data_IF_931428072324
#
_entry.id   IF_931428072324
#
_cell.length_a   1.000
_cell.length_b   1.000
_cell.length_c   1.000
_cell.angle_alpha   90.00
_cell.angle_beta   90.00
_cell.angle_gamma   90.00
#
_symmetry.space_group_name_H-M   'P 1'
#
loop_
_entity.id
_entity.type
_entity.pdbx_description
1 polymer ?
#
# COMPACT_ATOMS: atom_id res chain seq x y z
N UNK A 1 15.81 29.45 0.17
CA UNK A 1 15.30 30.06 -0.43
C UNK A 1 14.27 29.75 -1.29
N UNK A 2 13.06 29.46 -1.00
CA UNK A 2 12.26 28.37 -1.85
C UNK A 2 11.03 29.77 -2.00
N UNK A 3 10.35 29.91 -3.30
CA UNK A 3 9.73 30.57 -3.98
C UNK A 3 8.16 30.65 -3.79
N UNK A 4 7.71 31.64 -3.83
CA UNK A 4 6.30 31.79 -3.08
C UNK A 4 5.13 31.15 -4.68
N UNK A 5 4.83 30.09 -4.19
CA UNK A 5 4.12 29.50 -5.46
C UNK A 5 2.69 29.79 -5.15
N UNK A 6 2.32 30.82 -6.19
CA UNK A 6 0.58 31.62 -6.39
C UNK A 6 -0.18 30.74 -6.25
N UNK A 7 -1.58 30.99 -6.68
CA UNK A 7 -2.79 30.35 -6.15
C UNK A 7 -2.89 29.45 -7.61
N UNK A 8 -2.85 27.82 -7.42
CA UNK A 8 -3.19 26.94 -8.26
C UNK A 8 -4.82 27.46 -8.45
N UNK A 9 -5.27 27.75 -9.98
CA UNK A 9 -5.88 27.36 -10.52
C UNK A 9 -6.15 26.03 -11.45
N UNK A 10 -7.39 26.00 -10.63
CA UNK A 10 -8.23 24.75 -11.37
C UNK A 10 -9.12 25.05 -12.49
N UNK A 11 -8.39 24.57 -13.06
CA UNK A 11 -9.27 25.00 -14.45
C UNK A 11 -10.47 23.78 -14.68
N UNK A 12 -11.09 23.49 -14.36
CA UNK A 12 -12.48 22.31 -14.72
C UNK A 12 -12.61 22.06 -16.30
N UNK A 13 -11.71 21.15 -16.31
CA UNK A 13 -12.35 20.66 -17.97
C UNK A 13 -13.46 19.68 -17.80
N UNK A 14 -14.22 19.83 -19.15
CA UNK A 14 -14.90 18.46 -18.84
C UNK A 14 -16.35 18.16 -18.23
N UNK A 15 -17.12 17.58 -18.83
CA UNK A 15 -18.69 17.09 -18.25
C UNK A 15 -18.00 16.13 -17.37
N UNK A 16 -17.87 16.91 -15.88
CA UNK A 16 -17.99 15.28 -14.65
C UNK A 16 -19.32 14.11 -15.06
N UNK A 17 -18.64 12.82 -15.14
CA UNK A 17 -19.33 11.94 -15.05
C UNK A 17 -19.88 11.70 -13.88
N UNK A 18 -21.38 11.52 -13.88
CA UNK A 18 -22.08 12.06 -12.88
C UNK A 18 -21.95 11.15 -11.50
N UNK A 19 -21.57 9.35 -12.24
CA UNK A 19 -22.45 8.52 -11.75
C UNK A 19 -20.54 7.61 -10.71
N UNK A 20 -19.66 8.23 -11.27
CA UNK A 20 -18.06 7.71 -11.11
C UNK A 20 -17.91 8.62 -9.66
N UNK A 21 -17.59 7.92 -8.15
CA UNK A 21 -17.44 8.23 -7.23
C UNK A 21 -15.68 8.20 -6.94
N UNK A 22 -15.32 8.61 -5.73
CA UNK A 22 -13.40 8.42 -6.15
C UNK A 22 -13.68 7.53 -5.23
N UNK A 23 -13.61 6.53 -5.11
CA UNK A 23 -13.30 5.10 -4.43
C UNK A 23 -12.43 4.19 -5.14
N UNK A 24 -12.19 3.12 -4.53
CA UNK A 24 -11.16 2.31 -4.28
C UNK A 24 -11.36 1.24 -2.71
N UNK A 25 -12.27 0.56 -3.91
CA UNK A 25 -12.79 -0.70 -2.74
C UNK A 25 -11.71 -1.74 -2.58
N UNK A 26 -11.45 -1.84 -3.94
CA UNK A 26 -10.26 -3.40 -4.00
C UNK A 26 -9.12 -2.94 -4.52
N UNK A 27 -8.23 -3.45 -4.14
CA UNK A 27 -6.67 -2.85 -4.84
C UNK A 27 -6.11 -4.72 -5.04
N UNK A 28 -6.20 -5.36 -6.41
CA UNK A 28 -6.22 -6.46 -6.15
C UNK A 28 -4.95 -6.73 -7.46
N UNK A 29 -3.63 -7.57 -6.85
CA UNK A 29 -2.39 -7.94 -7.07
C UNK A 29 -2.30 -8.97 -7.50
N UNK A 30 -1.79 -9.43 -9.14
CA UNK A 30 -1.42 -10.30 -9.69
C UNK A 30 -0.06 -10.99 -8.34
N UNK A 31 -0.36 -12.06 -8.25
CA UNK A 31 0.62 -12.46 -7.12
C UNK A 31 1.21 -14.12 -7.81
N UNK A 32 2.10 -14.06 -8.41
CA UNK A 32 3.36 -15.11 -8.84
C UNK A 32 3.26 -16.30 -7.90
N UNK A 33 3.39 -16.36 -7.21
CA UNK A 33 3.32 -17.15 -5.27
C UNK A 33 2.23 -16.65 -4.21
N UNK A 34 1.45 -17.55 -4.57
CA UNK A 34 0.62 -17.13 -3.55
C UNK A 34 0.92 -18.12 -2.47
N UNK A 35 1.25 -18.98 -2.26
CA UNK A 35 1.73 -19.85 -0.78
C UNK A 35 2.98 -18.54 -0.15
N UNK A 36 3.63 -18.33 -0.81
CA UNK A 36 5.14 -17.17 -0.43
C UNK A 36 4.49 -16.39 0.02
N UNK A 37 3.01 -15.63 -0.26
CA UNK A 37 2.18 -14.62 0.17
C UNK A 37 1.77 -14.83 1.34
N UNK A 38 0.68 -15.98 1.33
CA UNK A 38 0.19 -16.65 2.79
C UNK A 38 1.16 -16.97 3.61
N UNK A 39 2.37 -17.32 3.53
CA UNK A 39 3.66 -17.27 4.91
C UNK A 39 3.89 -16.28 5.23
N UNK A 40 4.41 -15.06 4.09
CA UNK A 40 4.39 -13.55 4.71
C UNK A 40 4.05 -13.17 5.41
N UNK A 41 2.43 -12.73 4.75
CA UNK A 41 1.24 -12.18 5.45
C UNK A 41 0.53 -12.85 6.88
N UNK A 42 0.41 -13.67 6.45
CA UNK A 42 -0.67 -14.67 7.65
C UNK A 42 0.76 -15.52 9.07
N UNK A 43 1.92 -15.81 8.19
CA UNK A 43 2.66 -16.67 9.11
C UNK A 43 3.53 -15.58 9.87
N UNK A 44 4.11 -14.89 9.00
CA UNK A 44 5.01 -13.74 9.20
C UNK A 44 4.90 -12.26 9.83
N UNK A 45 3.33 -11.84 9.50
CA UNK A 45 2.98 -10.61 9.79
C UNK A 45 1.76 -10.90 10.81
N UNK A 46 0.90 -12.69 11.25
CA UNK A 46 0.07 -12.52 11.59
C UNK A 46 -1.42 -12.15 11.05
N UNK A 47 -1.25 -11.65 9.78
CA UNK A 47 -2.53 -11.49 9.14
C UNK A 47 -3.91 -12.23 9.05
N UNK A 48 -4.96 -11.93 9.61
CA UNK A 48 -6.25 -12.94 9.20
C UNK A 48 -6.53 -12.48 7.65
N UNK A 49 -7.09 -13.21 6.91
CA UNK A 49 -7.89 -13.80 5.88
C UNK A 49 -9.14 -13.09 6.12
N UNK A 50 -9.81 -12.03 5.16
CA UNK A 50 -11.01 -11.83 5.02
C UNK A 50 -11.64 -13.14 4.05
N UNK A 51 -11.10 -13.50 3.31
CA UNK A 51 -10.93 -15.08 2.58
C UNK A 51 -9.76 -15.61 1.99
N UNK A 52 -9.93 -16.62 2.04
CA UNK A 52 -8.56 -17.27 1.62
C UNK A 52 -9.33 -18.31 0.39
N UNK A 53 -9.27 -18.24 -0.83
CA UNK A 53 -9.58 -19.43 -1.64
C UNK A 53 -8.36 -20.06 -2.16
N UNK A 54 -8.11 -21.06 -1.59
CA UNK A 54 -6.68 -22.21 -1.82
C UNK A 54 -6.05 -21.65 -3.65
N UNK A 55 -5.17 -21.97 -4.11
CA UNK A 55 -4.56 -21.51 -5.41
C UNK A 55 -5.46 -20.58 -6.21
N UNK A 56 -5.89 -19.25 -5.80
CA UNK A 56 -6.75 -18.55 -5.83
C UNK A 56 -6.53 -17.24 -5.67
N UNK A 57 -6.96 -16.65 -4.52
CA UNK A 57 -6.86 -15.43 -4.27
C UNK A 57 -6.92 -15.38 -2.75
N UNK A 58 -6.53 -14.51 -1.76
CA UNK A 58 -6.58 -14.52 -0.59
C UNK A 58 -6.99 -12.61 -0.60
N UNK A 59 -7.85 -12.19 0.53
CA UNK A 59 -8.49 -11.24 0.65
C UNK A 59 -8.16 -10.71 2.20
N UNK A 60 -7.29 -9.35 2.59
CA UNK A 60 -7.41 -8.46 3.64
C UNK A 60 -8.14 -7.87 3.87
N UNK A 61 -8.58 -7.27 5.09
CA UNK A 61 -9.19 -5.66 5.11
C UNK A 61 -8.06 -4.92 6.00
N UNK A 62 -7.71 -4.00 4.93
CA UNK A 62 -6.86 -3.49 5.30
C UNK A 62 -7.36 -1.80 5.78
N UNK A 63 -8.49 -1.56 5.50
CA UNK A 63 -9.09 0.12 6.02
C UNK A 63 -10.57 -0.29 6.05
N UNK A 64 -11.44 0.56 6.33
CA UNK A 64 -12.98 0.86 6.56
C UNK A 64 -13.33 0.67 4.70
N UNK A 65 -14.10 -0.05 4.53
CA UNK A 65 -14.31 -0.21 2.87
C UNK A 65 -13.58 -0.52 2.08
N UNK A 66 -12.24 -0.91 1.93
CA UNK A 66 -10.95 -1.29 1.79
C UNK A 66 -10.25 -2.79 1.77
N UNK A 67 -10.67 -3.24 0.43
CA UNK A 67 -9.86 -4.63 0.60
C UNK A 67 -8.58 -4.82 0.05
N UNK A 68 -7.90 -5.36 0.08
CA UNK A 68 -6.23 -5.93 -0.97
C UNK A 68 -6.44 -7.27 -1.13
N UNK A 69 -6.17 -7.32 -2.05
CA UNK A 69 -6.54 -9.03 -2.59
C UNK A 69 -4.84 -9.29 -3.69
N UNK A 70 -4.75 -10.44 -2.83
CA UNK A 70 -3.46 -11.42 -3.65
C UNK A 70 -4.25 -12.36 -4.52
N UNK A 71 -4.29 -11.91 -5.83
CA UNK A 71 -5.18 -13.16 -7.04
C UNK A 71 -3.79 -13.73 -7.50
N UNK A 72 -3.84 -15.23 -7.79
CA UNK A 72 -3.19 -16.10 -8.61
C UNK A 72 -2.41 -15.45 -9.78
N UNK A 73 -1.14 -14.93 -10.26
CA UNK A 73 -0.97 -14.49 -11.13
C UNK A 73 -1.78 -14.80 -13.03
N UNK A 74 -1.58 -16.21 -12.84
CA UNK A 74 -2.52 -16.89 -14.08
C UNK A 74 -3.79 -16.77 -13.93
N UNK A 75 -4.61 -16.84 -13.26
CA UNK A 75 -6.09 -16.55 -13.36
C UNK A 75 -6.01 -15.17 -13.49
N UNK A 76 -6.09 -14.33 -12.36
CA UNK A 76 -6.04 -12.43 -12.67
C UNK A 76 -5.58 -12.21 -14.18
N UNK A 77 -4.96 -12.96 -15.02
CA UNK A 77 -4.86 -12.46 -15.97
C UNK A 77 -5.30 -13.09 -17.13
N UNK A 78 -5.85 -14.71 -16.73
CA UNK A 78 -7.30 -14.69 -17.48
C UNK A 78 -8.49 -13.82 -17.52
N UNK A 79 -9.14 -13.70 -16.13
CA UNK A 79 -9.81 -12.75 -15.90
C UNK A 79 -9.76 -11.55 -16.56
N UNK A 80 -8.89 -10.87 -16.47
CA UNK A 80 -8.67 -9.47 -17.13
C UNK A 80 -8.36 -9.18 -18.84
N UNK A 81 -8.73 -10.94 -19.34
CA UNK A 81 -8.39 -10.94 -20.59
C UNK A 81 -7.03 -10.08 -21.14
N UNK A 82 -6.11 -10.68 -20.88
CA UNK A 82 -4.95 -10.06 -20.84
C UNK A 82 -3.59 -11.40 -20.91
N UNK A 83 -2.85 -12.04 -22.10
CA UNK A 83 -2.52 -12.93 -22.58
C UNK A 83 -0.90 -11.95 -22.44
N UNK A 84 0.09 -12.61 -21.59
CA UNK A 84 1.55 -12.29 -21.46
C UNK A 84 2.36 -12.98 -20.26
N UNK A 85 4.03 -12.35 -20.79
CA UNK A 85 4.75 -13.55 -19.99
C UNK A 85 5.15 -13.05 -18.10
N UNK A 86 4.39 -11.54 -17.92
CA UNK A 86 5.25 -11.00 -16.63
C UNK A 86 4.23 -10.05 -16.39
N UNK A 87 3.23 -10.05 -15.12
CA UNK A 87 2.69 -9.13 -14.31
C UNK A 87 4.02 -8.78 -12.93
N UNK A 88 4.59 -7.35 -13.41
CA UNK A 88 5.43 -7.28 -12.31
C UNK A 88 4.49 -5.54 -11.27
N UNK A 89 4.64 -6.09 -10.08
CA UNK A 89 4.29 -4.82 -9.56
C UNK A 89 5.25 -3.96 -9.67
N UNK A 90 5.01 -2.41 -9.88
CA UNK A 90 6.55 -1.21 -10.26
C UNK A 90 5.40 -0.14 -10.20
N UNK A 91 6.04 0.58 -9.57
CA UNK A 91 5.37 2.17 -9.11
C UNK A 91 4.23 2.44 -8.76
N UNK A 92 4.54 1.23 -7.34
CA UNK A 92 3.64 1.53 -6.64
C UNK A 92 4.58 1.30 -5.03
N UNK A 93 3.13 2.03 -3.67
CA UNK A 93 4.20 1.84 -2.56
C UNK A 93 2.95 1.45 -1.83
N UNK A 94 2.44 0.54 -0.84
CA UNK A 94 1.39 0.96 0.55
C UNK A 94 2.29 1.31 1.70
N UNK A 95 1.83 2.41 2.06
CA UNK A 95 1.62 3.09 3.28
C UNK A 95 1.08 2.64 4.61
N UNK A 96 1.79 2.81 5.63
CA UNK A 96 1.73 2.54 7.03
C UNK A 96 2.27 3.43 7.68
N UNK A 97 1.31 4.47 8.23
CA UNK A 97 1.50 5.37 9.30
C UNK A 97 1.51 4.90 11.01
N UNK A 98 2.66 4.71 11.19
CA UNK A 98 2.91 4.33 12.80
C UNK A 98 3.35 5.43 13.75
N UNK A 99 2.90 5.24 15.03
CA UNK A 99 2.81 6.28 15.89
C UNK A 99 4.48 6.65 16.46
N UNK A 100 5.36 6.30 15.86
CA UNK A 100 6.91 7.08 15.94
C UNK A 100 7.26 6.56 15.43
N UNK A 101 9.28 7.07 15.29
CA UNK A 101 10.02 6.17 14.70
C UNK A 101 10.82 4.77 14.99
N UNK A 102 10.38 4.79 16.44
CA UNK A 102 10.90 3.10 16.88
C UNK A 102 9.41 2.26 16.48
N UNK A 103 8.58 2.36 16.20
CA UNK A 103 7.56 1.77 15.55
C UNK A 103 8.24 1.41 14.57
N UNK A 104 8.43 2.85 13.61
CA UNK A 104 9.13 2.03 12.15
C UNK A 104 9.93 0.93 11.78
N UNK A 105 11.22 1.33 12.76
CA UNK A 105 11.86 0.58 12.78
C UNK A 105 11.74 -1.03 12.93
N UNK A 106 10.64 -1.04 14.03
CA UNK A 106 10.49 -2.31 14.84
C UNK A 106 9.53 -3.38 13.69
N UNK A 107 8.59 -2.47 12.80
CA UNK A 107 7.81 -3.28 12.37
C UNK A 107 9.10 -3.41 10.86
N UNK A 108 9.59 -2.86 10.06
CA UNK A 108 10.53 -2.92 9.36
C UNK A 108 11.11 -4.18 9.61
N UNK A 109 11.98 -4.42 10.67
CA UNK A 109 12.17 -5.26 11.44
C UNK A 109 11.69 -6.32 11.13
N UNK A 110 10.51 -6.44 11.70
CA UNK A 110 9.74 -7.52 11.50
C UNK A 110 9.48 -7.92 10.55
N UNK A 111 8.79 -6.96 9.21
CA UNK A 111 8.62 -7.62 7.92
C UNK A 111 9.60 -8.43 7.24
N UNK A 112 11.05 -7.75 7.57
CA UNK A 112 12.19 -8.32 6.87
C UNK A 112 12.56 -10.32 7.93
N UNK A 113 12.67 -9.90 9.05
CA UNK A 113 12.74 -11.16 9.57
C UNK A 113 11.62 -12.10 8.96
N UNK A 114 10.34 -11.69 8.45
CA UNK A 114 8.96 -12.84 7.91
C UNK A 114 9.35 -12.88 6.69
N UNK A 115 10.48 -12.29 6.06
CA UNK A 115 10.79 -13.02 4.65
C UNK A 115 10.88 -11.60 3.34
N UNK A 116 10.53 -10.44 3.50
CA UNK A 116 10.37 -9.08 3.26
C UNK A 116 12.28 -8.90 2.85
N UNK A 117 12.26 -8.48 1.85
CA UNK A 117 13.25 -7.41 1.30
C UNK A 117 13.60 -5.93 1.43
N UNK A 118 14.75 -5.85 2.31
CA UNK A 118 14.94 -4.43 3.03
C UNK A 118 15.17 -3.47 1.42
N UNK A 119 14.32 -2.37 1.17
CA UNK A 119 15.10 -1.70 0.32
C UNK A 119 15.11 -0.44 0.58
N UNK A 120 14.92 -0.15 1.77
CA UNK A 120 15.38 0.96 2.26
C UNK A 120 15.60 1.25 4.13
N UNK A 121 16.68 1.44 4.96
CA UNK A 121 17.07 1.56 5.91
C UNK A 121 15.77 2.43 6.24
N UNK A 122 15.33 2.17 7.87
CA UNK A 122 14.52 3.76 8.59
C UNK A 122 15.30 4.72 9.03
N UNK A 123 14.82 5.77 8.54
CA UNK A 123 15.13 6.93 8.47
C UNK A 123 14.46 8.34 8.29
N UNK A 124 15.41 9.33 8.67
CA UNK A 124 14.79 10.64 8.40
C UNK A 124 14.64 10.74 6.84
N UNK A 125 13.14 11.36 6.48
CA UNK A 125 12.56 11.71 5.35
C UNK A 125 13.32 13.05 4.96
N UNK A 126 13.25 13.17 3.78
CA UNK A 126 14.13 14.50 3.14
C UNK A 126 12.81 15.69 3.27
N UNK A 127 11.52 15.33 3.14
CA UNK A 127 10.78 16.17 3.43
C UNK A 127 9.83 16.27 4.88
N UNK A 128 10.19 15.66 6.20
CA UNK A 128 9.81 15.44 6.76
C UNK A 128 9.04 14.50 7.51
N UNK A 129 9.37 13.82 8.89
CA UNK A 129 9.09 12.31 9.20
C UNK A 129 9.96 11.39 9.10
N UNK A 130 9.85 10.38 9.38
CA UNK A 130 10.74 8.99 9.58
C UNK A 130 10.10 7.75 8.85
N UNK A 131 10.66 7.06 8.08
CA UNK A 131 10.31 6.22 7.32
C UNK A 131 11.36 5.18 6.45
N UNK A 132 10.75 3.74 6.60
CA UNK A 132 11.58 2.85 6.12
C UNK A 132 10.72 1.33 4.94
N UNK A 133 11.78 1.12 3.92
CA UNK A 133 10.54 0.40 2.94
C UNK A 133 11.51 -0.72 2.95
N UNK A 134 10.20 -1.96 2.24
CA UNK A 134 10.89 -3.15 2.11
C UNK A 134 9.81 -3.76 1.36
N UNK A 135 10.15 -4.87 0.36
CA UNK A 135 9.60 -5.21 -0.74
C UNK A 135 8.92 -6.90 -0.25
N UNK A 136 7.65 -7.08 -0.48
CA UNK A 136 6.95 -8.22 0.02
C UNK A 136 7.45 -9.18 -0.77
N UNK A 137 7.29 -10.83 -1.04
CA UNK A 137 7.51 -11.11 -2.03
C UNK A 137 6.53 -11.30 -3.03
N UNK A 138 5.72 -10.82 -3.29
CA UNK A 138 5.07 -10.25 -4.65
C UNK A 138 5.92 -8.98 -4.96
N UNK A 139 6.64 -8.21 -4.36
CA UNK A 139 7.47 -7.25 -4.90
C UNK A 139 6.87 -5.81 -4.53
N UNK A 140 5.78 -5.92 -3.92
CA UNK A 140 4.91 -4.81 -3.41
C UNK A 140 6.02 -4.18 -2.35
N UNK A 141 6.62 -2.37 -2.59
CA UNK A 141 6.65 -1.79 -2.15
C UNK A 141 6.21 -1.45 -0.84
N UNK A 142 6.26 -1.42 0.32
CA UNK A 142 6.06 -1.42 1.72
C UNK A 142 6.48 -0.23 2.22
N UNK A 143 5.93 1.15 2.44
CA UNK A 143 6.60 2.05 3.71
C UNK A 143 6.00 2.28 4.71
N UNK A 144 6.60 1.91 5.70
CA UNK A 144 6.49 2.13 6.92
C UNK A 144 6.75 3.17 7.55
N UNK A 145 6.06 4.78 7.52
CA UNK A 145 6.51 5.82 8.00
C UNK A 145 5.61 6.39 9.37
N UNK A 146 6.67 7.44 9.73
CA UNK A 146 5.69 8.82 11.01
C UNK A 146 5.90 9.50 10.15
N UNK A 147 4.46 10.02 9.76
CA UNK A 147 4.07 11.47 9.38
C UNK A 147 3.53 11.90 10.54
N UNK A 148 3.89 13.05 11.29
CA UNK A 148 3.25 13.68 12.50
C UNK A 148 1.70 14.37 11.67
N UNK A 149 2.35 15.17 10.47
CA UNK A 149 1.44 16.03 9.54
C UNK A 149 0.02 15.38 9.53
N UNK A 150 0.35 13.66 9.51
CA UNK A 150 -1.06 13.21 8.84
C UNK A 150 -2.13 12.26 10.19
N UNK A 151 -2.91 12.30 10.11
CA UNK A 151 -4.43 11.99 10.58
C UNK A 151 -5.72 11.83 10.25
N UNK A 152 -6.33 10.56 10.40
CA UNK A 152 -7.84 10.80 10.16
C UNK A 152 -8.63 10.62 11.65
N UNK A 153 -9.97 11.82 11.30
CA UNK A 153 -10.76 12.02 12.09
C UNK A 153 -12.03 11.41 12.01
N UNK A 154 -13.23 11.08 13.04
CA UNK A 154 -13.72 10.30 13.48
C UNK A 154 -14.73 9.76 12.19
N UNK A 155 -14.69 10.51 11.07
CA UNK A 155 -15.51 10.60 9.77
C UNK A 155 -14.90 9.44 8.78
N UNK A 156 -13.26 9.07 8.95
CA UNK A 156 -12.63 8.39 8.15
C UNK A 156 -12.16 9.39 7.14
N UNK A 157 -11.70 10.60 7.04
CA UNK A 157 -11.52 11.77 6.54
C UNK A 157 -10.30 11.85 6.98
N UNK A 158 -8.79 11.36 6.12
CA UNK A 158 -7.41 12.03 5.92
C UNK A 158 -7.41 13.44 6.23
N UNK A 159 -6.54 13.80 6.75
CA UNK A 159 -6.43 15.21 7.17
C UNK A 159 -4.09 15.02 7.36
N UNK A 160 -3.95 16.27 6.22
CA UNK A 160 -2.36 16.27 6.00
C UNK A 160 -2.48 17.78 6.29
N UNK A 161 -1.65 17.97 7.18
CA UNK A 161 -1.04 19.17 7.68
C UNK A 161 0.46 19.52 7.06
N UNK A 162 0.97 20.54 6.17
CA UNK A 162 2.32 21.04 5.48
C UNK A 162 3.30 22.10 6.65
N UNK A 163 2.67 22.15 7.82
CA UNK A 163 3.07 22.87 9.08
C UNK A 163 4.08 22.14 9.91
N UNK A 164 5.05 21.71 9.34
CA UNK A 164 6.26 20.89 10.08
C UNK A 164 7.39 21.44 10.68
#
# INVERSE_FOLDING_TARGET
>A
MIGDAGPVRITRIGATLRDMEQHIHFVTLATPDLDAARAFYCGGLGWEPLLDVPGEIIFFQTAPGMVLGLFDAEKFREDIGRPGTHVATSGITFSHNVAGPEAVDALVAAAVRAGASLIKHPQRAAFGGYHGHFADPNGVIWEICHNPGWSIDSEGRVRLTTDM
#
